data_IF_466871454119
#
_entry.id   IF_466871454119
#
_cell.length_a   1.000
_cell.length_b   1.000
_cell.length_c   1.000
_cell.angle_alpha   90.00
_cell.angle_beta   90.00
_cell.angle_gamma   90.00
#
_symmetry.space_group_name_H-M   'P 1'
#
loop_
_entity.id
_entity.type
_entity.pdbx_description
1 polymer ?
#
# COMPACT_ATOMS: atom_id res chain seq x y z
N UNK A 1 -13.07 5.87 -11.10
CA UNK A 1 -11.53 5.49 -10.71
C UNK A 1 -10.48 4.94 -11.75
N UNK A 2 -9.57 6.65 -12.04
CA UNK A 2 -8.37 6.24 -13.13
C UNK A 2 -7.03 5.83 -12.62
N UNK A 3 -6.57 4.58 -13.00
CA UNK A 3 -5.63 4.48 -12.99
C UNK A 3 -4.67 5.25 -13.19
N UNK A 4 -3.32 5.87 -11.90
CA UNK A 4 -2.19 6.48 -12.36
C UNK A 4 -0.84 6.55 -11.71
N UNK A 5 -0.94 5.20 -11.67
CA UNK A 5 0.27 4.09 -10.95
C UNK A 5 0.09 2.96 -10.21
N UNK A 6 0.76 2.10 -10.68
CA UNK A 6 1.04 0.94 -9.89
C UNK A 6 2.44 0.25 -10.00
N UNK A 7 2.27 -0.23 -9.07
CA UNK A 7 3.92 -1.21 -8.89
C UNK A 7 3.41 -2.94 -8.32
N UNK A 8 4.49 -3.51 -8.86
CA UNK A 8 4.65 -4.95 -7.99
C UNK A 8 5.58 -5.25 -7.42
N UNK A 9 5.84 -5.48 -6.80
CA UNK A 9 6.96 -6.15 -5.71
C UNK A 9 6.78 -7.77 -4.78
N UNK A 10 7.60 -8.66 -5.26
CA UNK A 10 7.82 -9.91 -4.50
C UNK A 10 8.04 -9.20 -2.76
N UNK A 11 6.83 -9.99 -1.93
CA UNK A 11 6.98 -9.96 -0.12
C UNK A 11 7.12 -11.22 0.14
N UNK A 12 8.25 -11.29 1.04
CA UNK A 12 8.84 -12.65 1.87
C UNK A 12 7.46 -13.44 2.39
N UNK A 13 6.62 -12.77 2.73
CA UNK A 13 5.58 -13.01 3.59
C UNK A 13 4.71 -13.69 2.75
N UNK A 14 3.72 -14.86 3.25
CA UNK A 14 2.47 -15.19 2.34
C UNK A 14 1.48 -14.35 2.59
N UNK A 15 0.68 -13.72 1.55
CA UNK A 15 -0.48 -13.08 1.22
C UNK A 15 -1.67 -12.89 2.90
N UNK A 16 -1.92 -14.23 3.96
CA UNK A 16 -2.59 -13.80 4.88
C UNK A 16 -1.62 -12.83 5.96
N UNK A 17 -0.58 -12.95 6.17
CA UNK A 17 0.75 -12.15 6.60
C UNK A 17 0.57 -10.54 6.28
N UNK A 18 0.34 -10.21 4.80
CA UNK A 18 0.94 -9.24 4.42
C UNK A 18 -0.91 -8.18 4.58
N UNK A 19 -2.23 -9.09 3.90
CA UNK A 19 -2.91 -8.42 4.33
C UNK A 19 -3.02 -8.08 5.77
N UNK A 20 -2.93 -8.97 7.09
CA UNK A 20 -3.02 -8.88 8.23
C UNK A 20 -2.26 -7.41 8.56
N UNK A 21 -1.24 -7.16 8.01
CA UNK A 21 0.03 -5.78 8.43
C UNK A 21 -0.51 -4.76 7.66
N UNK A 22 -1.78 -5.05 6.36
CA UNK A 22 -1.63 -3.89 5.52
C UNK A 22 -3.48 -3.14 6.55
N UNK A 23 -4.13 -4.01 7.19
CA UNK A 23 -4.97 -4.19 8.07
C UNK A 23 -5.03 -3.15 9.34
N UNK A 24 -3.84 -3.79 9.64
CA UNK A 24 -3.74 -3.67 11.41
C UNK A 24 -2.05 -3.40 11.34
N UNK A 25 -1.67 -1.76 10.84
CA UNK A 25 -0.25 -1.56 10.81
C UNK A 25 0.40 -0.96 12.02
N UNK A 26 -0.16 -1.16 13.32
CA UNK A 26 0.22 -0.93 14.31
C UNK A 26 0.34 -2.29 15.14
N UNK A 27 0.14 -3.20 14.86
CA UNK A 27 -0.08 -4.47 15.34
C UNK A 27 1.18 -4.71 16.49
N UNK A 28 2.11 -4.28 15.42
CA UNK A 28 3.75 -4.45 15.98
C UNK A 28 4.39 -3.27 16.22
N UNK A 29 4.07 -2.77 17.50
CA UNK A 29 5.00 -1.80 17.68
C UNK A 29 6.42 -0.95 17.46
N UNK A 30 7.42 -2.80 17.85
CA UNK A 30 8.70 -2.36 17.68
C UNK A 30 8.79 -2.70 16.06
N UNK A 31 8.21 -2.58 15.55
CA UNK A 31 8.47 -2.41 13.90
C UNK A 31 7.38 -1.86 13.16
N UNK A 32 7.47 -0.56 13.60
CA UNK A 32 5.82 0.44 13.02
C UNK A 32 7.15 0.47 11.72
N UNK A 33 5.89 0.44 10.31
CA UNK A 33 5.99 0.65 8.71
C UNK A 33 5.75 1.57 8.39
N UNK A 34 4.31 1.54 8.49
CA UNK A 34 3.52 2.75 8.11
C UNK A 34 3.70 4.28 8.61
N UNK A 35 5.21 4.42 8.37
CA UNK A 35 5.71 5.96 9.12
C UNK A 35 5.64 7.27 7.97
N UNK A 36 4.50 7.44 8.30
CA UNK A 36 3.97 9.01 7.82
C UNK A 36 4.67 10.49 7.90
N UNK A 37 4.39 11.23 7.04
CA UNK A 37 5.07 12.48 6.85
C UNK A 37 4.15 13.36 7.61
N UNK A 38 4.73 14.44 7.97
CA UNK A 38 3.49 15.55 8.54
C UNK A 38 2.33 16.38 7.32
N UNK A 39 2.53 16.10 6.11
CA UNK A 39 1.61 16.17 5.43
C UNK A 39 0.69 14.96 4.77
N UNK A 40 1.04 13.88 4.90
CA UNK A 40 0.26 12.38 5.09
C UNK A 40 -0.25 12.45 6.56
N UNK A 41 -1.82 11.48 5.86
CA UNK A 41 -2.74 10.80 6.88
C UNK A 41 -2.50 9.82 6.71
N UNK A 42 -3.03 9.01 8.33
CA UNK A 42 -3.41 7.83 8.12
C UNK A 42 -4.42 7.04 7.06
N UNK A 43 -4.31 5.81 6.45
CA UNK A 43 -5.67 6.03 5.85
C UNK A 43 -6.78 5.13 6.42
N UNK A 44 -7.93 5.48 5.75
CA UNK A 44 -8.71 4.36 6.46
C UNK A 44 -9.28 3.17 5.82
N UNK A 45 -9.54 1.89 6.55
CA UNK A 45 -9.84 0.66 5.69
C UNK A 45 -11.49 0.93 4.58
N UNK A 46 -11.20 0.93 3.32
CA UNK A 46 -12.36 1.12 2.93
C UNK A 46 -12.78 -0.30 1.98
N UNK A 47 -11.75 -1.31 1.74
CA UNK A 47 -12.08 -2.52 1.31
C UNK A 47 -11.27 -3.27 1.75
N UNK A 48 -12.27 -4.72 2.31
CA UNK A 48 -11.04 -5.97 3.10
C UNK A 48 -11.51 -7.18 2.54
N UNK A 49 -10.97 -7.43 1.64
CA UNK A 49 -11.13 -8.86 1.25
C UNK A 49 -10.17 -9.90 1.53
N UNK A 50 -10.34 -11.09 2.53
CA UNK A 50 -8.94 -11.75 2.99
C UNK A 50 -8.74 -12.96 2.28
N UNK A 51 -8.03 -13.35 1.79
CA UNK A 51 -6.65 -12.59 2.04
C UNK A 51 -5.88 -11.45 0.89
N UNK A 52 -7.01 -11.31 -0.04
CA UNK A 52 -6.77 -11.43 -1.57
C UNK A 52 -6.69 -9.82 -2.10
N UNK A 53 -7.24 -8.88 -1.20
CA UNK A 53 -7.40 -7.42 -1.66
C UNK A 53 -7.95 -6.41 -0.25
N UNK A 54 -6.72 -5.29 -0.39
CA UNK A 54 -7.50 -4.69 0.40
C UNK A 54 -7.05 -2.74 -0.05
N UNK A 55 -8.32 -2.05 -0.23
CA UNK A 55 -8.56 -0.91 -0.03
C UNK A 55 -8.27 -0.03 0.91
N UNK A 56 -7.18 1.23 0.81
CA UNK A 56 -6.82 2.26 1.50
C UNK A 56 -7.75 3.75 0.87
N UNK A 57 -7.82 4.29 1.55
CA UNK A 57 -8.20 5.65 1.49
C UNK A 57 -6.80 6.71 1.61
N UNK A 58 -7.62 7.63 0.88
CA UNK A 58 -5.95 8.15 0.65
C UNK A 58 -5.42 8.74 1.66
N UNK A 59 -3.72 8.90 1.54
CA UNK A 59 -2.92 8.99 2.57
C UNK A 59 -2.61 10.61 2.21
N UNK A 60 -3.12 11.12 1.37
CA UNK A 60 -3.08 12.65 0.83
C UNK A 60 -3.79 13.57 1.43
N UNK A 61 -4.14 14.39 2.51
CA UNK A 61 -5.16 15.53 2.41
C UNK A 61 -5.47 16.47 1.18
N UNK A 62 -4.60 16.63 0.53
CA UNK A 62 -4.43 17.11 -1.13
C UNK A 62 -5.25 16.50 -2.06
N UNK A 63 -5.36 15.41 -1.79
CA UNK A 63 -6.01 14.47 -2.28
C UNK A 63 -6.74 13.57 -1.56
N UNK A 64 -7.67 14.16 -0.86
CA UNK A 64 -9.01 13.12 -0.85
C UNK A 64 -9.42 12.39 -1.72
N UNK A 65 -9.38 12.46 -2.71
CA UNK A 65 -10.20 11.36 -3.79
C UNK A 65 -9.71 9.99 -4.30
N UNK A 66 -8.02 10.42 -3.37
CA UNK A 66 -7.03 9.06 -3.96
C UNK A 66 -7.44 7.82 -3.30
N UNK A 67 -7.35 6.83 -3.56
CA UNK A 67 -7.35 5.48 -3.00
C UNK A 67 -6.00 4.73 -3.31
N UNK A 68 -5.50 3.64 -2.86
CA UNK A 68 -4.84 2.64 -2.77
C UNK A 68 -5.27 1.30 -2.74
N UNK A 69 -5.42 0.58 -3.94
CA UNK A 69 -5.74 -0.54 -4.36
C UNK A 69 -4.66 -2.21 -3.77
N UNK A 70 -4.76 -2.46 -3.03
CA UNK A 70 -3.81 -3.85 -2.74
C UNK A 70 -4.57 -5.05 -3.44
N UNK A 71 -3.66 -5.70 -4.14
CA UNK A 71 -3.53 -7.43 -4.70
C UNK A 71 -2.88 -8.12 -3.73
N UNK A 72 -3.09 -9.28 -3.31
CA UNK A 72 -1.79 -10.08 -2.97
C UNK A 72 -2.32 -11.23 -3.12
N UNK A 73 -1.82 -12.11 -4.61
CA UNK A 73 -1.79 -13.25 -4.91
C UNK A 73 -1.04 -14.16 -4.61
N UNK A 74 -0.69 -14.88 -4.52
CA UNK A 74 0.66 -16.32 -3.53
C UNK A 74 1.70 -15.38 -4.88
N UNK A 75 2.60 -15.99 -4.45
CA UNK A 75 4.01 -15.82 -5.58
C UNK A 75 4.17 -17.00 -6.21
N UNK A 76 4.90 -17.76 -7.29
CA UNK A 76 4.91 -19.15 -7.75
C UNK A 76 5.37 -20.11 -7.05
N UNK A 77 5.66 -19.49 -5.87
CA UNK A 77 6.65 -20.65 -5.06
C UNK A 77 5.68 -20.95 -3.71
N UNK A 78 4.03 -20.17 -3.72
CA UNK A 78 3.40 -20.63 -2.82
C UNK A 78 3.60 -19.69 -1.06
N UNK A 79 4.82 -19.38 -0.88
CA UNK A 79 5.44 -19.03 0.48
C UNK A 79 5.44 -17.55 0.39
N UNK A 80 5.37 -16.96 -0.73
CA UNK A 80 5.05 -15.34 -0.46
C UNK A 80 4.54 -14.64 -1.50
N UNK A 81 4.24 -13.67 -1.34
CA UNK A 81 3.26 -12.89 -1.78
C UNK A 81 3.91 -11.96 -3.19
N UNK A 82 3.17 -11.56 -4.20
CA UNK A 82 3.02 -11.00 -5.24
C UNK A 82 2.35 -9.71 -5.60
N UNK A 83 2.39 -9.12 -4.56
CA UNK A 83 1.74 -7.69 -4.14
C UNK A 83 2.21 -6.86 -5.31
N UNK A 84 0.91 -6.28 -5.85
CA UNK A 84 0.77 -5.32 -6.22
C UNK A 84 0.21 -3.86 -5.70
N UNK A 85 0.45 -2.89 -5.93
CA UNK A 85 -0.58 -1.41 -4.89
C UNK A 85 -0.58 -1.02 -6.77
N UNK A 86 -1.96 -0.28 -6.37
CA UNK A 86 -2.45 0.38 -7.70
C UNK A 86 -3.07 1.76 -7.25
N UNK A 87 -2.30 2.68 -7.37
CA UNK A 87 -2.73 4.10 -6.97
C UNK A 87 -4.14 4.73 -7.83
N UNK A 88 -4.94 4.97 -7.70
CA UNK A 88 -6.59 5.53 -7.89
C UNK A 88 -7.12 7.08 -7.74
N UNK A 89 -7.25 7.33 -8.69
CA UNK A 89 -8.13 8.69 -8.41
C UNK A 89 -9.41 8.65 -8.89
N UNK A 90 -10.26 9.75 -8.34
CA UNK A 90 -11.55 10.38 -9.15
C UNK A 90 -11.18 11.88 -9.36
N UNK A 91 -12.00 12.07 -10.98
CA UNK A 91 -11.59 13.50 -11.24
C UNK A 91 -10.19 13.34 -12.29
N UNK A 92 -9.50 14.80 -11.79
CA UNK A 92 -8.33 15.10 -12.87
C UNK A 92 -7.20 14.20 -11.95
N UNK A 93 -6.25 13.86 -13.35
CA UNK A 93 -4.96 13.42 -13.07
C UNK A 93 -3.97 14.31 -12.34
N UNK A 94 -3.71 13.73 -11.58
CA UNK A 94 -2.30 14.85 -10.64
C UNK A 94 -1.15 15.36 -11.68
N UNK A 95 -0.76 16.27 -11.53
CA UNK A 95 0.67 16.64 -12.21
C UNK A 95 1.49 15.36 -11.93
N UNK A 96 2.36 15.56 -12.96
CA UNK A 96 3.48 14.30 -13.13
C UNK A 96 4.03 14.88 -11.59
N UNK A 97 4.82 15.55 -11.01
CA UNK A 97 5.59 15.97 -9.60
C UNK A 97 4.74 15.22 -9.10
N UNK A 98 3.83 15.59 -8.58
CA UNK A 98 2.88 15.09 -7.90
C UNK A 98 2.30 13.37 -7.81
N UNK A 99 2.15 13.50 -8.80
CA UNK A 99 2.21 11.44 -9.33
C UNK A 99 3.68 11.12 -8.80
N UNK A 100 4.40 11.28 -9.04
CA UNK A 100 5.64 11.07 -9.08
C UNK A 100 5.83 10.84 -7.65
N UNK A 101 5.73 11.82 -6.66
CA UNK A 101 6.03 11.77 -5.43
C UNK A 101 5.20 10.61 -4.44
N UNK A 102 3.72 10.77 -4.95
CA UNK A 102 2.92 9.93 -4.83
C UNK A 102 3.44 8.27 -4.95
N UNK A 103 3.84 8.05 -6.29
CA UNK A 103 3.71 6.71 -6.45
C UNK A 103 5.55 6.28 -5.63
N UNK A 104 6.51 7.44 -5.07
CA UNK A 104 7.49 6.99 -4.39
C UNK A 104 7.52 6.66 -3.06
N UNK A 105 6.64 7.91 -2.51
CA UNK A 105 5.97 7.46 -1.01
C UNK A 105 5.08 6.07 -0.86
N UNK A 106 4.34 5.39 -1.66
CA UNK A 106 4.00 4.04 -2.09
C UNK A 106 4.88 3.20 -1.88
N UNK A 107 5.85 3.59 -2.71
CA UNK A 107 7.14 2.20 -2.84
C UNK A 107 8.30 2.59 -1.58
N UNK A 108 8.42 3.70 -0.78
CA UNK A 108 9.17 3.78 0.37
C UNK A 108 8.24 2.62 1.25
N UNK A 109 6.24 3.28 1.62
CA UNK A 109 5.91 2.58 2.43
C UNK A 109 5.96 1.05 2.18
N UNK A 110 5.61 0.25 1.36
CA UNK A 110 4.91 -0.45 1.11
C UNK A 110 6.12 -1.67 0.53
N UNK A 111 7.22 -0.97 -0.17
CA UNK A 111 8.31 -2.28 -0.65
C UNK A 111 9.80 -1.81 -0.17
N UNK A 112 9.48 -0.89 0.71
CA UNK A 112 10.75 -1.01 1.82
C UNK A 112 10.19 -1.45 3.01
N UNK A 113 9.69 -0.27 3.82
CA UNK A 113 9.25 -0.21 5.09
C UNK A 113 8.55 -1.21 5.39
N UNK A 114 7.53 -2.06 5.19
CA UNK A 114 6.46 -2.93 5.38
C UNK A 114 7.42 -4.22 5.08
N UNK A 115 8.05 -4.17 3.73
CA UNK A 115 8.88 -5.14 3.55
C UNK A 115 9.97 -5.80 3.91
N UNK A 116 10.44 -5.11 5.10
CA UNK A 116 11.69 -5.58 6.41
C UNK A 116 10.98 -5.60 7.95
N UNK A 117 9.61 -5.25 7.92
CA UNK A 117 8.98 -5.92 8.91
C UNK A 117 9.00 -7.73 9.12
N UNK A 118 9.10 -8.24 8.06
CA UNK A 118 9.11 -9.43 7.42
C UNK A 118 10.54 -10.06 7.18
N UNK A 119 11.49 -9.43 7.98
CA UNK A 119 13.14 -10.03 7.87
C UNK A 119 13.58 -9.38 7.06
N UNK A 120 13.34 -8.93 6.43
CA UNK A 120 14.20 -8.34 4.71
C UNK A 120 15.11 -6.96 4.70
#
# INVERSE_FOLDING_TARGET
>A
MLEVGSRRKRQPAPPRIVFEALTHPDRDSARPWLDLLDDEQRPHLLVADEPHLVVWSSLWPRRPDAQVRFDLPPDGSGQGTELRWTLLVDGEMPDASLLGHMCRRLNQLINANLRYTFGQ
#
